data_IF_980157982915
#
_entry.id   IF_980157982915
#
_cell.length_a   1.000
_cell.length_b   1.000
_cell.length_c   1.000
_cell.angle_alpha   90.00
_cell.angle_beta   90.00
_cell.angle_gamma   90.00
#
_symmetry.space_group_name_H-M   'P 1'
#
loop_
_entity.id
_entity.type
_entity.pdbx_description
1 polymer ?
#
# COMPACT_ATOMS: atom_id res chain seq x y z
N UNK A 1 55.78 25.85 16.52
CA UNK A 1 54.40 26.75 16.59
C UNK A 1 53.38 25.55 15.40
N UNK A 2 52.04 25.72 16.41
CA UNK A 2 50.46 25.29 15.83
C UNK A 2 50.74 24.23 15.06
N UNK A 3 50.04 23.07 15.95
CA UNK A 3 49.55 22.21 14.94
C UNK A 3 47.69 22.78 14.58
N UNK A 4 47.46 22.11 13.70
CA UNK A 4 45.84 22.07 13.30
C UNK A 4 45.03 21.07 13.13
N UNK A 5 44.22 20.42 14.00
CA UNK A 5 43.33 19.42 14.48
C UNK A 5 42.03 20.17 13.38
N UNK A 6 42.26 19.08 12.04
CA UNK A 6 40.96 19.27 10.92
C UNK A 6 39.69 18.46 12.13
N UNK A 7 38.91 18.64 12.54
CA UNK A 7 37.63 18.36 13.27
C UNK A 7 36.58 17.93 12.03
N UNK A 8 36.30 17.15 11.79
CA UNK A 8 34.96 16.53 10.34
C UNK A 8 33.89 17.62 11.24
N UNK A 9 32.89 17.87 10.54
CA UNK A 9 31.78 18.87 10.45
C UNK A 9 30.43 17.72 9.70
N UNK A 10 30.28 16.70 10.69
CA UNK A 10 28.52 16.22 10.26
C UNK A 10 28.24 17.03 10.80
N UNK A 11 27.44 17.73 10.09
CA UNK A 11 26.23 18.36 10.43
C UNK A 11 24.37 17.18 10.32
N UNK A 12 24.36 16.55 11.63
CA UNK A 12 23.04 15.91 11.38
C UNK A 12 22.03 16.98 11.59
N UNK A 13 21.55 16.97 10.54
CA UNK A 13 20.14 17.46 9.91
C UNK A 13 18.77 16.67 10.79
N UNK A 14 18.90 16.69 12.04
CA UNK A 14 17.47 16.15 12.68
C UNK A 14 15.84 16.81 12.72
N UNK A 15 15.36 17.19 11.37
CA UNK A 15 14.45 17.77 11.51
C UNK A 15 13.58 17.09 12.47
N UNK A 16 12.74 18.04 13.79
CA UNK A 16 11.97 17.21 14.48
C UNK A 16 10.79 17.91 13.79
N UNK A 17 9.90 16.91 13.22
CA UNK A 17 8.22 16.70 13.28
C UNK A 17 7.78 17.26 14.09
N UNK A 18 7.54 18.89 14.98
CA UNK A 18 6.40 19.14 15.85
C UNK A 18 5.13 18.78 15.48
N UNK A 19 4.85 17.39 16.23
CA UNK A 19 3.34 17.02 16.07
C UNK A 19 2.65 17.81 16.55
N UNK A 20 1.40 18.65 15.93
CA UNK A 20 0.37 19.71 16.10
C UNK A 20 -0.65 19.03 16.91
N UNK A 21 -0.45 19.35 18.07
CA UNK A 21 -1.79 18.84 19.07
C UNK A 21 -3.14 18.92 18.25
N UNK A 22 -3.89 17.31 18.43
CA UNK A 22 -5.23 18.00 17.73
C UNK A 22 -6.07 18.78 18.67
N UNK A 23 -7.16 18.53 18.01
CA UNK A 23 -8.25 19.28 18.89
C UNK A 23 -8.67 18.28 20.04
N UNK A 24 -8.97 18.92 21.00
CA UNK A 24 -9.28 18.23 22.41
C UNK A 24 -11.06 18.14 22.49
N UNK A 25 -11.80 16.86 22.30
CA UNK A 25 -12.93 16.49 22.77
C UNK A 25 -13.64 16.61 23.58
N UNK A 26 -14.32 17.92 24.17
CA UNK A 26 -14.97 17.80 25.36
C UNK A 26 -15.76 16.54 25.86
N UNK A 27 -15.80 15.80 26.60
CA UNK A 27 -17.02 14.96 27.00
C UNK A 27 -18.22 15.49 27.36
N UNK A 28 -19.57 15.48 26.83
CA UNK A 28 -20.58 16.75 27.81
C UNK A 28 -20.97 16.13 28.85
N UNK A 29 -20.73 14.40 29.19
CA UNK A 29 -21.31 13.60 30.38
C UNK A 29 -20.09 14.27 31.33
N UNK A 30 -19.49 14.81 31.50
CA UNK A 30 -18.27 14.70 32.79
C UNK A 30 -17.02 13.84 32.77
N UNK A 31 -17.04 13.37 31.78
CA UNK A 31 -15.75 12.43 31.64
C UNK A 31 -14.25 13.02 30.77
N UNK A 32 -13.48 12.21 31.31
CA UNK A 32 -11.81 13.03 30.74
C UNK A 32 -12.34 13.14 28.75
N UNK A 33 -11.75 14.36 28.62
CA UNK A 33 -11.25 15.23 27.41
C UNK A 33 -10.67 14.33 26.77
N UNK A 34 -11.15 14.03 25.05
CA UNK A 34 -10.11 13.04 24.61
C UNK A 34 -9.58 14.35 23.71
N UNK A 35 -7.78 14.26 23.61
CA UNK A 35 -7.20 14.87 22.48
C UNK A 35 -7.30 13.64 21.38
N UNK A 36 -7.98 14.14 20.32
CA UNK A 36 -7.86 13.94 19.05
C UNK A 36 -6.69 13.94 18.27
N UNK A 37 -6.02 13.30 17.73
CA UNK A 37 -4.91 13.15 17.04
C UNK A 37 -5.48 13.84 15.92
N UNK A 38 -5.08 15.10 14.62
CA UNK A 38 -5.38 14.97 13.20
C UNK A 38 -5.38 13.93 12.52
N UNK A 39 -6.70 13.77 11.78
CA UNK A 39 -6.66 12.57 11.03
C UNK A 39 -5.34 12.52 10.06
N UNK A 40 -4.18 11.74 10.57
CA UNK A 40 -2.23 12.09 9.94
C UNK A 40 -2.93 10.95 8.35
N UNK A 41 -2.74 11.88 7.22
CA UNK A 41 -2.33 11.31 6.11
C UNK A 41 -1.53 10.18 6.47
N UNK A 42 -1.73 8.95 5.66
CA UNK A 42 -0.76 8.16 5.71
C UNK A 42 0.80 8.56 5.30
N UNK A 43 1.57 8.66 6.06
CA UNK A 43 3.27 8.50 5.71
C UNK A 43 3.40 8.08 4.47
N UNK A 44 4.24 8.97 3.47
CA UNK A 44 4.50 8.22 2.18
C UNK A 44 5.17 7.40 1.98
N UNK A 45 4.80 6.22 0.93
CA UNK A 45 4.64 4.86 0.81
C UNK A 45 6.63 4.74 0.69
N UNK A 46 7.04 4.17 1.47
CA UNK A 46 8.47 3.59 1.27
C UNK A 46 9.03 2.14 0.47
N UNK A 47 10.11 2.43 -0.42
CA UNK A 47 9.89 1.18 -0.81
C UNK A 47 9.33 0.85 -1.56
N UNK A 48 8.55 1.48 -2.74
CA UNK A 48 7.92 1.29 -3.65
C UNK A 48 8.29 0.84 -4.93
N UNK A 49 8.12 -0.58 -5.20
CA UNK A 49 9.20 -1.62 -6.64
C UNK A 49 8.08 -0.39 -8.11
N UNK A 50 8.64 -0.32 -9.30
CA UNK A 50 7.72 0.13 -10.34
C UNK A 50 8.32 -0.80 -11.47
N UNK A 51 7.75 -0.97 -12.38
CA UNK A 51 7.67 -1.71 -13.83
C UNK A 51 7.20 -1.17 -14.69
N UNK A 52 8.12 -0.58 -15.68
CA UNK A 52 7.50 0.08 -16.90
C UNK A 52 6.74 -1.04 -17.76
N UNK A 53 5.74 -1.61 -18.27
CA UNK A 53 4.99 -2.54 -19.34
C UNK A 53 5.67 -2.20 -20.92
N UNK A 54 5.65 -3.22 -21.40
CA UNK A 54 5.98 -3.31 -22.89
C UNK A 54 5.56 -2.05 -23.76
N UNK A 55 3.89 -1.64 -23.24
CA UNK A 55 3.28 -0.32 -23.66
C UNK A 55 3.79 0.88 -23.01
N UNK A 56 4.72 1.00 -22.32
CA UNK A 56 4.72 1.80 -21.20
C UNK A 56 3.86 2.39 -20.27
N UNK A 57 3.33 1.61 -19.74
CA UNK A 57 2.23 2.01 -18.83
C UNK A 57 2.97 1.73 -17.48
N UNK A 58 3.35 2.65 -16.60
CA UNK A 58 4.14 2.51 -14.99
C UNK A 58 3.21 1.39 -14.23
N UNK A 59 3.66 0.36 -13.79
CA UNK A 59 2.71 0.14 -12.36
C UNK A 59 3.77 -0.08 -10.61
N UNK A 60 3.11 0.19 -10.12
CA UNK A 60 3.81 0.69 -8.90
C UNK A 60 3.17 -0.10 -8.12
N UNK A 61 3.97 -0.87 -7.39
CA UNK A 61 3.62 -1.98 -6.10
C UNK A 61 4.47 -2.54 -5.12
N UNK A 62 3.50 -3.29 -3.77
CA UNK A 62 4.29 -3.80 -2.60
C UNK A 62 3.88 -4.90 -2.57
N UNK A 63 4.39 -5.60 -1.74
CA UNK A 63 4.54 -6.98 -0.45
C UNK A 63 3.63 -6.20 0.38
N UNK A 64 2.45 -6.37 0.60
CA UNK A 64 1.56 -5.98 1.86
C UNK A 64 2.20 -6.64 2.98
N UNK A 65 3.17 -7.27 3.19
CA UNK A 65 3.75 -8.45 4.19
C UNK A 65 3.60 -9.48 3.99
N UNK A 66 4.78 -10.28 4.93
CA UNK A 66 4.80 -12.11 5.66
C UNK A 66 3.96 -11.83 6.68
N UNK A 67 3.27 -10.86 7.46
CA UNK A 67 2.63 -10.64 8.39
C UNK A 67 1.19 -11.34 8.59
N UNK A 68 0.45 -11.67 7.34
CA UNK A 68 -0.56 -12.04 6.80
C UNK A 68 -1.82 -11.72 6.71
N UNK A 69 -1.73 -10.06 6.53
CA UNK A 69 -2.83 -9.11 6.20
C UNK A 69 -4.00 -10.05 5.85
N UNK A 70 -3.23 -10.95 4.61
CA UNK A 70 -4.42 -12.06 3.78
C UNK A 70 -4.16 -12.76 2.73
N UNK A 71 -2.68 -13.12 2.65
CA UNK A 71 -1.92 -14.30 1.96
C UNK A 71 -1.30 -14.95 3.37
N UNK A 72 -1.56 -15.99 3.58
CA UNK A 72 -1.40 -16.60 5.02
C UNK A 72 -0.82 -17.75 4.69
N UNK A 73 -0.34 -18.35 3.46
CA UNK A 73 0.17 -19.97 2.89
C UNK A 73 1.56 -19.92 3.04
N UNK A 74 2.57 -20.40 3.74
CA UNK A 74 4.03 -19.99 3.48
C UNK A 74 4.15 -20.35 1.83
N UNK A 75 5.44 -19.70 1.75
CA UNK A 75 5.94 -19.38 0.36
C UNK A 75 5.46 -18.46 -0.74
N UNK A 76 4.04 -18.26 -0.28
CA UNK A 76 3.29 -17.74 -1.38
C UNK A 76 3.12 -16.05 -1.28
N UNK A 77 3.49 -15.30 -2.05
CA UNK A 77 3.25 -14.28 -1.96
C UNK A 77 2.20 -13.13 -2.68
N UNK A 78 2.11 -12.33 -2.18
CA UNK A 78 0.90 -11.33 -2.81
C UNK A 78 1.40 -9.61 -2.95
N UNK A 79 0.91 -9.12 -4.07
CA UNK A 79 1.09 -7.51 -4.64
C UNK A 79 0.27 -6.68 -4.76
N UNK A 80 -0.02 -5.65 -4.05
CA UNK A 80 -1.11 -4.74 -4.07
C UNK A 80 -0.30 -3.39 -4.55
N UNK A 81 -1.10 -2.70 -5.73
CA UNK A 81 -0.54 -1.59 -5.75
C UNK A 81 -1.37 -0.69 -7.29
N UNK A 82 -1.11 -0.01 -8.24
CA UNK A 82 -1.68 1.05 -9.17
C UNK A 82 -0.63 0.32 -10.31
N UNK A 83 -1.97 0.34 -11.30
CA UNK A 83 -1.75 0.60 -12.70
C UNK A 83 -1.91 1.95 -13.69
N UNK A 84 -1.11 2.61 -13.32
CA UNK A 84 -1.34 4.22 -13.48
C UNK A 84 -1.02 4.91 -15.36
N UNK A 85 -2.55 4.38 -15.27
CA UNK A 85 -3.11 4.79 -17.04
C UNK A 85 -2.97 6.20 -17.51
N UNK A 86 -2.84 7.19 -16.70
CA UNK A 86 -2.51 8.66 -16.65
C UNK A 86 -2.53 8.98 -15.64
N UNK A 87 -2.30 10.42 -15.23
CA UNK A 87 -1.80 11.24 -14.09
C UNK A 87 -2.56 11.30 -13.37
N UNK A 88 -3.74 11.31 -13.50
CA UNK A 88 -4.78 11.29 -12.62
C UNK A 88 -6.03 9.59 -12.44
N UNK A 89 -5.49 8.61 -13.48
CA UNK A 89 -5.92 7.77 -13.36
C UNK A 89 -4.89 6.37 -13.15
N UNK A 90 -5.67 5.94 -12.36
CA UNK A 90 -4.80 4.96 -11.39
C UNK A 90 -5.92 3.59 -11.21
N UNK A 91 -5.46 2.68 -11.35
CA UNK A 91 -6.22 1.44 -11.07
C UNK A 91 -5.69 0.38 -10.04
N UNK A 92 -6.13 0.22 -9.01
CA UNK A 92 -5.69 -0.61 -8.04
C UNK A 92 -5.55 -1.96 -8.26
N UNK A 93 -4.38 -2.71 -7.94
CA UNK A 93 -4.53 -4.03 -8.32
C UNK A 93 -4.31 -5.04 -7.00
N UNK A 94 -4.85 -6.07 -6.56
CA UNK A 94 -4.24 -6.96 -5.73
C UNK A 94 -4.21 -8.50 -6.01
N UNK A 95 -2.38 -9.07 -6.68
CA UNK A 95 -1.98 -9.80 -7.02
C UNK A 95 -1.67 -10.92 -6.10
N UNK A 96 -2.18 -12.40 -6.20
CA UNK A 96 -1.78 -13.51 -5.50
C UNK A 96 -1.14 -14.53 -6.49
N UNK A 97 -0.08 -15.31 -5.64
CA UNK A 97 0.55 -16.12 -6.41
C UNK A 97 -0.34 -17.15 -6.45
N UNK A 98 0.14 -18.26 -7.28
CA UNK A 98 -0.66 -19.45 -7.18
C UNK A 98 -0.23 -19.84 -6.28
N UNK A 99 -0.86 -21.00 -4.72
CA UNK A 99 -0.57 -21.66 -4.23
C UNK A 99 0.17 -23.31 -4.37
N UNK A 100 0.26 -23.71 -5.19
CA UNK A 100 1.04 -24.82 -6.14
C UNK A 100 2.50 -24.85 -6.55
N UNK A 101 2.60 -23.94 -7.89
CA UNK A 101 3.15 -23.75 -8.48
C UNK A 101 3.23 -22.54 -9.49
N UNK A 102 3.54 -21.37 -8.78
CA UNK A 102 3.28 -20.19 -9.38
C UNK A 102 4.50 -19.62 -10.33
N UNK A 103 5.28 -20.74 -10.51
CA UNK A 103 6.62 -20.26 -12.03
C UNK A 103 5.56 -20.87 -13.42
N UNK A 104 4.65 -21.64 -13.02
CA UNK A 104 4.08 -22.46 -14.34
C UNK A 104 2.29 -22.20 -14.09
N UNK A 105 1.72 -22.02 -13.30
CA UNK A 105 0.64 -22.23 -13.44
C UNK A 105 -0.14 -20.60 -14.03
N UNK A 106 -1.24 -20.75 -14.45
CA UNK A 106 -1.71 -19.26 -15.21
C UNK A 106 -1.69 -18.45 -14.64
N UNK A 107 -1.71 -17.02 -14.98
CA UNK A 107 -2.58 -15.71 -14.05
C UNK A 107 -4.12 -15.75 -14.63
N UNK A 108 -4.77 -16.05 -13.96
CA UNK A 108 -6.23 -15.41 -13.64
C UNK A 108 -6.42 -14.03 -13.48
N UNK A 109 -6.80 -13.38 -14.79
CA UNK A 109 -7.82 -11.87 -14.16
C UNK A 109 -9.02 -11.85 -13.86
N UNK A 110 -9.18 -11.32 -12.62
CA UNK A 110 -10.88 -11.17 -12.14
C UNK A 110 -11.07 -10.00 -11.62
N UNK A 111 -12.54 -9.76 -12.84
CA UNK A 111 -12.71 -8.55 -12.78
C UNK A 111 -14.76 -8.66 -12.10
N UNK A 112 -15.04 -8.09 -11.41
CA UNK A 112 -16.47 -7.88 -11.07
C UNK A 112 -17.49 -7.12 -12.05
N UNK A 113 -18.66 -7.54 -12.08
CA UNK A 113 -19.32 -6.76 -13.06
C UNK A 113 -20.44 -5.13 -12.17
N UNK A 114 -20.99 -5.01 -12.75
CA UNK A 114 -21.78 -4.27 -12.29
C UNK A 114 -21.12 -2.39 -12.89
N UNK A 115 -21.48 -1.60 -12.70
CA UNK A 115 -21.33 -0.32 -13.24
C UNK A 115 -20.28 0.01 -11.96
N UNK A 116 -19.44 0.48 -11.14
CA UNK A 116 -18.40 0.97 -10.48
C UNK A 116 -18.33 -0.08 -8.92
N UNK A 117 -18.65 -1.44 -9.49
CA UNK A 117 -18.37 -2.25 -8.16
C UNK A 117 -16.95 -2.74 -8.10
N UNK A 118 -16.33 -2.75 -6.97
CA UNK A 118 -15.07 -2.60 -6.67
C UNK A 118 -14.69 -4.84 -7.15
N UNK A 119 -13.72 -5.31 -7.72
CA UNK A 119 -13.17 -6.47 -7.44
C UNK A 119 -12.60 -7.39 -6.31
N UNK A 120 -12.76 -6.69 -5.11
CA UNK A 120 -12.52 -7.12 -3.98
C UNK A 120 -13.19 -7.79 -3.09
N UNK A 121 -14.39 -7.37 -4.07
CA UNK A 121 -15.69 -7.94 -3.20
C UNK A 121 -15.10 -9.42 -3.76
N UNK A 122 -15.55 -9.69 -5.05
CA UNK A 122 -15.41 -11.25 -4.97
C UNK A 122 -14.06 -11.58 -4.26
N UNK A 123 -12.98 -11.23 -4.08
CA UNK A 123 -12.00 -11.50 -3.53
C UNK A 123 -12.17 -11.78 -1.65
N UNK A 124 -13.12 -10.96 -1.16
CA UNK A 124 -12.81 -11.10 0.36
C UNK A 124 -14.57 -11.67 0.68
N UNK A 125 -15.11 -11.81 -0.46
CA UNK A 125 -16.51 -13.26 -0.09
C UNK A 125 -16.23 -14.49 -0.64
N UNK A 126 -14.92 -14.99 -0.48
CA UNK A 126 -14.23 -16.70 -1.70
C UNK A 126 -15.11 -16.51 -2.85
N UNK A 127 -15.27 -15.73 -3.49
CA UNK A 127 -15.33 -16.33 -4.99
C UNK A 127 -14.67 -16.35 -6.32
N UNK A 128 -13.30 -15.65 -5.56
CA UNK A 128 -12.36 -15.90 -5.74
C UNK A 128 -11.64 -17.16 -6.67
N UNK A 129 -11.15 -17.69 -7.73
CA UNK A 129 -10.64 -18.87 -8.08
C UNK A 129 -9.36 -19.39 -7.53
N UNK A 130 -9.01 -20.07 -6.75
CA UNK A 130 -7.83 -20.67 -5.91
C UNK A 130 -6.40 -20.99 -6.74
N UNK A 131 -6.53 -20.67 -7.88
CA UNK A 131 -5.45 -20.86 -8.83
C UNK A 131 -4.73 -19.32 -9.50
N UNK A 132 -3.55 -18.61 -8.69
CA UNK A 132 -2.88 -17.54 -9.31
C UNK A 132 -4.04 -16.35 -9.78
N UNK A 133 -4.80 -16.21 -8.86
CA UNK A 133 -5.56 -14.17 -8.63
C UNK A 133 -4.68 -12.93 -9.35
N UNK A 134 -5.61 -12.58 -10.01
CA UNK A 134 -4.91 -10.96 -9.99
C UNK A 134 -6.91 -10.19 -9.43
N UNK A 135 -7.16 -9.65 -8.81
CA UNK A 135 -8.15 -8.58 -8.68
C UNK A 135 -7.73 -7.64 -8.92
N UNK A 136 -8.52 -6.94 -10.52
CA UNK A 136 -8.47 -5.32 -10.47
C UNK A 136 -9.22 -4.83 -10.02
N UNK A 137 -9.40 -3.61 -8.59
CA UNK A 137 -10.27 -2.77 -8.68
C UNK A 137 -9.90 -1.66 -9.06
N UNK A 138 -11.50 -1.01 -10.46
CA UNK A 138 -11.47 0.55 -10.44
C UNK A 138 -12.31 0.86 -9.33
N UNK A 139 -12.03 2.17 -8.38
CA UNK A 139 -13.19 2.59 -8.27
C UNK A 139 -13.41 4.18 -9.06
N UNK A 140 -14.55 3.63 -10.26
CA UNK A 140 -14.93 4.80 -10.71
C UNK A 140 -15.84 5.62 -10.17
N UNK A 141 -15.21 6.43 -9.05
CA UNK A 141 -16.13 8.07 -9.08
C UNK A 141 -15.25 8.38 -7.84
#
# INVERSE_FOLDING_TARGET
MQAARLLSVVGALVTSVSAIPGPRVHNKRGGPSLQVLPRQLPAEPVGVQTIQSPNGVNITYKEPGKEGVCETTPGVNSYAGFINLAPDVHSFFWFFESRHDPANDPITLWLNGGPGSDSLIGLFEGKYPGNSALAISRKIW
#
